data_IF_824676617676
#
_entry.id   IF_824676617676
#
_cell.length_a   1.000
_cell.length_b   1.000
_cell.length_c   1.000
_cell.angle_alpha   90.00
_cell.angle_beta   90.00
_cell.angle_gamma   90.00
#
_symmetry.space_group_name_H-M   'P 1'
#
loop_
_entity.id
_entity.type
_entity.pdbx_description
1 polymer ?
#
# COMPACT_ATOMS: atom_id res chain seq x y z
N UNK A 1 -2.82 1.70 39.54
CA UNK A 1 -2.60 0.52 38.26
C UNK A 1 -1.72 1.55 37.68
N UNK A 2 -0.53 2.06 36.95
CA UNK A 2 0.15 2.43 36.27
C UNK A 2 -0.68 2.30 34.51
N UNK A 3 -1.66 3.01 34.60
CA UNK A 3 -2.10 2.96 33.26
C UNK A 3 -0.61 3.49 31.94
N UNK A 4 0.23 2.81 31.85
CA UNK A 4 1.32 3.27 30.58
C UNK A 4 0.26 3.51 29.48
N UNK A 5 0.58 4.72 29.04
CA UNK A 5 0.15 5.11 27.64
C UNK A 5 1.30 4.92 27.17
N UNK A 6 1.58 3.39 26.02
CA UNK A 6 2.49 3.53 25.01
C UNK A 6 2.04 4.22 24.08
N UNK A 7 2.73 5.52 23.93
CA UNK A 7 2.77 6.27 22.37
C UNK A 7 3.36 5.76 21.67
N UNK A 8 2.02 5.05 21.13
CA UNK A 8 1.88 4.51 19.63
C UNK A 8 2.59 5.47 18.44
N UNK A 9 3.62 5.61 18.54
CA UNK A 9 4.26 6.09 17.24
C UNK A 9 3.59 5.71 16.07
N UNK A 10 3.13 6.44 15.78
CA UNK A 10 2.50 6.54 14.37
C UNK A 10 3.64 6.51 13.24
N UNK A 11 4.58 5.58 13.02
CA UNK A 11 5.42 5.90 11.57
C UNK A 11 4.85 6.20 10.70
N UNK A 12 5.37 7.30 9.64
CA UNK A 12 5.23 7.75 8.29
C UNK A 12 5.82 7.33 7.38
N UNK A 13 5.12 7.35 6.33
CA UNK A 13 6.01 6.69 5.29
C UNK A 13 5.58 7.64 4.02
N UNK A 14 6.72 7.70 2.79
CA UNK A 14 6.62 8.64 2.04
C UNK A 14 6.64 7.74 0.56
N UNK A 15 5.55 7.81 0.17
CA UNK A 15 5.38 7.38 -1.28
C UNK A 15 6.68 7.64 -2.28
N UNK A 16 6.85 7.10 -3.22
CA UNK A 16 8.10 7.22 -4.05
C UNK A 16 7.74 6.40 -5.23
N UNK A 17 8.08 6.98 -6.54
CA UNK A 17 8.54 6.37 -7.87
C UNK A 17 9.59 6.30 -8.23
N UNK A 18 10.24 5.06 -8.32
CA UNK A 18 11.36 4.53 -8.88
C UNK A 18 11.72 3.46 -9.45
N UNK A 19 13.06 3.30 -10.04
CA UNK A 19 12.99 2.29 -10.60
C UNK A 19 13.01 0.71 -10.24
N UNK A 20 11.87 -0.21 -10.87
CA UNK A 20 11.63 -1.30 -9.83
C UNK A 20 13.14 -1.95 -10.17
N UNK A 21 14.18 -1.66 -10.65
CA UNK A 21 15.40 -2.87 -10.42
C UNK A 21 16.10 -2.28 -9.23
N UNK A 22 15.54 -0.85 -9.11
CA UNK A 22 16.58 0.32 -7.51
C UNK A 22 15.63 -0.87 -6.49
N UNK A 23 14.49 -0.80 -6.55
CA UNK A 23 13.52 -1.28 -5.28
C UNK A 23 14.08 -2.70 -5.06
N UNK A 24 13.72 -3.32 -6.60
CA UNK A 24 13.92 -5.32 -5.84
C UNK A 24 15.43 -5.27 -5.63
N UNK A 25 16.34 -5.03 -6.26
CA UNK A 25 17.85 -5.30 -6.23
C UNK A 25 18.06 -6.45 -6.62
N UNK A 26 18.47 -7.47 -6.09
CA UNK A 26 18.97 -8.68 -6.17
C UNK A 26 17.80 -9.66 -5.70
N UNK A 27 16.31 -9.10 -5.46
CA UNK A 27 15.44 -10.17 -4.82
C UNK A 27 14.96 -10.50 -6.23
N UNK A 28 14.11 -11.74 -5.80
CA UNK A 28 12.92 -12.22 -6.94
C UNK A 28 11.90 -11.91 -6.36
N UNK A 29 10.77 -11.17 -7.60
CA UNK A 29 10.13 -10.97 -7.71
C UNK A 29 8.79 -11.31 -8.76
N UNK A 30 7.62 -11.20 -8.52
CA UNK A 30 6.40 -11.26 -9.45
C UNK A 30 5.62 -10.51 -9.62
N UNK A 31 4.90 -10.47 -10.75
CA UNK A 31 3.52 -9.38 -11.15
C UNK A 31 2.12 -10.47 -9.80
N UNK A 32 2.20 -9.57 -8.94
CA UNK A 32 0.94 -10.54 -8.03
C UNK A 32 -0.64 -9.15 -8.30
N UNK A 33 -1.57 -9.58 -9.11
CA UNK A 33 -2.70 -8.94 -9.25
C UNK A 33 -3.63 -9.83 -8.71
N UNK A 34 -3.27 -9.98 -6.98
CA UNK A 34 -4.20 -10.57 -6.43
C UNK A 34 -5.49 -10.66 -5.97
N UNK A 35 -6.28 -10.14 -6.67
CA UNK A 35 -7.62 -9.99 -6.60
C UNK A 35 -8.10 -9.66 -7.81
N UNK A 36 -8.06 -9.55 -9.02
CA UNK A 36 -8.44 -9.45 -10.71
C UNK A 36 -9.35 -10.68 -10.42
N UNK A 37 -9.37 -11.57 -9.96
CA UNK A 37 -10.39 -12.88 -10.18
C UNK A 37 -11.85 -12.33 -9.18
N UNK A 38 -12.14 -10.97 -8.43
CA UNK A 38 -12.86 -11.16 -7.69
C UNK A 38 -13.23 -9.54 -7.55
N UNK A 39 -12.25 -9.15 -8.33
CA UNK A 39 -12.58 -7.39 -7.97
C UNK A 39 -11.80 -7.20 -9.80
N UNK A 40 -12.51 -6.46 -10.29
CA UNK A 40 -12.14 -6.00 -11.74
C UNK A 40 -11.30 -4.60 -11.70
N UNK A 41 -10.07 -4.69 -11.98
CA UNK A 41 -9.40 -3.22 -11.91
C UNK A 41 -10.00 -2.26 -12.41
N UNK A 42 -9.58 -0.87 -12.28
CA UNK A 42 -9.83 0.18 -12.70
C UNK A 42 -8.91 0.46 -14.04
N UNK A 43 -9.12 0.84 -15.26
CA UNK A 43 -8.44 1.51 -16.26
C UNK A 43 -6.95 2.10 -16.19
N UNK A 44 -6.46 1.47 -17.23
CA UNK A 44 -4.76 1.92 -16.84
C UNK A 44 -4.60 2.98 -16.35
N UNK A 45 -4.84 3.46 -17.55
CA UNK A 45 -4.63 4.85 -17.29
C UNK A 45 -5.27 5.92 -15.51
N UNK A 46 -6.55 5.14 -15.11
CA UNK A 46 -6.77 6.02 -13.76
C UNK A 46 -5.41 5.54 -13.08
N UNK A 47 -5.29 4.41 -12.98
CA UNK A 47 -4.44 3.29 -12.17
C UNK A 47 -3.56 4.08 -11.80
N UNK A 48 -2.55 4.46 -12.92
CA UNK A 48 -1.07 5.18 -13.36
C UNK A 48 -1.16 6.40 -12.50
N UNK A 49 -2.21 7.50 -12.44
CA UNK A 49 -2.99 8.94 -12.33
C UNK A 49 -2.93 9.16 -11.36
N UNK A 50 -3.80 7.99 -10.72
CA UNK A 50 -3.92 8.14 -8.97
C UNK A 50 -2.75 7.60 -8.49
N UNK A 51 -1.82 6.63 -8.41
CA UNK A 51 -0.48 6.70 -8.00
C UNK A 51 0.41 7.98 -8.05
N UNK A 52 0.36 8.35 -9.18
CA UNK A 52 1.50 9.60 -8.92
C UNK A 52 1.06 10.72 -8.25
N UNK A 53 -0.65 11.13 -8.30
CA UNK A 53 -1.32 11.76 -7.73
C UNK A 53 -0.32 11.66 -5.91
N UNK A 54 -0.32 10.49 -5.46
CA UNK A 54 0.25 10.29 -4.12
C UNK A 54 1.66 10.53 -3.76
N UNK A 55 2.34 10.44 -4.94
CA UNK A 55 4.10 10.79 -4.92
C UNK A 55 4.63 11.82 -4.33
N UNK A 56 5.20 11.79 -3.56
CA UNK A 56 6.23 12.52 -2.08
C UNK A 56 5.19 12.97 -1.17
N UNK A 57 3.98 12.27 -0.96
CA UNK A 57 2.86 12.22 0.29
C UNK A 57 3.60 11.57 1.07
N UNK A 58 3.23 11.98 2.01
CA UNK A 58 3.82 11.06 3.75
C UNK A 58 2.08 10.32 3.97
N UNK A 59 2.09 9.34 4.15
CA UNK A 59 1.26 8.29 4.85
C UNK A 59 1.64 7.78 6.21
N UNK A 60 0.18 7.69 6.92
CA UNK A 60 0.89 6.71 8.25
C UNK A 60 1.11 5.34 7.75
N UNK A 61 2.07 4.95 7.76
CA UNK A 61 2.45 3.72 8.06
C UNK A 61 2.20 2.58 9.33
N UNK A 62 1.56 2.03 8.94
CA UNK A 62 1.46 0.58 9.93
C UNK A 62 2.52 -0.51 9.35
N UNK A 63 3.63 -0.93 9.86
CA UNK A 63 4.81 -1.29 9.68
C UNK A 63 5.36 -2.03 8.71
N UNK A 64 3.96 -3.34 8.83
CA UNK A 64 4.15 -4.57 8.27
C UNK A 64 3.56 -5.67 7.39
N UNK A 65 2.64 -4.59 6.35
CA UNK A 65 1.77 -5.02 5.38
C UNK A 65 0.55 -4.36 4.56
N UNK A 66 -0.09 -4.40 6.05
CA UNK A 66 -1.33 -3.90 6.16
C UNK A 66 -1.70 -2.33 5.20
N UNK A 67 -0.48 -1.31 5.25
CA UNK A 67 -1.13 -0.24 4.62
C UNK A 67 -0.66 0.00 3.44
N UNK A 68 0.31 -0.74 2.84
CA UNK A 68 0.99 -1.67 1.87
C UNK A 68 -0.30 -2.21 0.64
N UNK A 69 -0.64 -3.17 1.25
CA UNK A 69 -1.67 -3.98 0.32
C UNK A 69 -3.14 -2.76 0.48
N UNK A 70 -3.55 -2.05 1.61
CA UNK A 70 -4.80 -1.73 1.45
C UNK A 70 -4.33 0.16 0.26
N UNK A 71 -3.21 0.17 0.21
CA UNK A 71 -2.30 1.27 -0.46
C UNK A 71 -2.79 1.04 -1.87
N UNK A 72 -2.25 -0.42 -2.20
CA UNK A 72 -1.67 -0.61 -3.59
C UNK A 72 -3.19 -1.25 -4.23
N UNK A 73 -3.99 -1.35 -3.39
CA UNK A 73 -5.52 -1.93 -3.98
C UNK A 73 -6.48 -0.99 -4.00
N UNK A 74 -6.35 0.36 -3.13
CA UNK A 74 -7.15 1.54 -2.99
C UNK A 74 -6.86 2.11 -4.58
N UNK A 75 -5.72 2.20 -5.23
CA UNK A 75 -5.42 2.34 -6.37
C UNK A 75 -5.56 2.06 -7.69
N UNK A 76 -5.21 0.23 -7.18
CA UNK A 76 -5.83 -0.77 -8.40
C UNK A 76 -7.87 -0.98 -8.61
N UNK A 77 -8.36 -0.87 -7.64
CA UNK A 77 -9.24 -1.84 -7.53
C UNK A 77 -10.17 -0.42 -7.01
N UNK A 78 -10.19 0.88 -6.22
CA UNK A 78 -10.40 2.15 -6.04
C UNK A 78 -11.27 1.77 -4.38
N UNK A 79 -11.15 0.50 -4.23
CA UNK A 79 -11.39 0.36 -3.16
C UNK A 79 -10.06 -0.40 -2.12
N UNK A 80 -10.03 -0.01 -0.47
CA UNK A 80 -8.92 -0.70 0.20
C UNK A 80 -9.13 -2.32 0.42
N UNK A 81 -8.68 -3.02 0.19
CA UNK A 81 -8.71 -5.04 0.67
C UNK A 81 -7.39 -4.91 0.90
N UNK A 82 -7.76 -5.39 2.25
CA UNK A 82 -6.24 -6.54 2.64
C UNK A 82 -6.81 -7.64 3.31
N UNK A 83 -6.58 -9.09 2.79
CA UNK A 83 -6.90 -10.18 4.11
C UNK A 83 -5.98 -10.72 5.42
N UNK A 84 -5.27 -9.67 5.27
CA UNK A 84 -4.58 -9.25 6.64
C UNK A 84 -5.35 -8.73 7.68
N UNK A 85 -6.63 -8.03 7.95
CA UNK A 85 -6.94 -7.60 8.76
C UNK A 85 -8.65 -7.90 8.30
N UNK A 86 -9.26 -8.26 9.09
CA UNK A 86 -10.88 -7.93 8.89
C UNK A 86 -11.29 -6.51 10.06
N UNK A 87 -11.26 -5.79 8.71
CA UNK A 87 -12.23 -4.28 9.42
C UNK A 87 -12.69 -4.20 10.57
N UNK A 88 -11.96 -3.91 11.42
CA UNK A 88 -12.53 -3.48 13.08
C UNK A 88 -12.56 -1.85 13.35
#
# INVERSE_FOLDING_TARGET
LSVSTTSIFTRKAKVKKQLLKEVVGNNEWCVNNKYDRSHPPLPVEEIIQRAERWIDREVPYDLLGSNCEHFVTMLRYGKAISDQVSDT
#
